data_IF_723345318868
#
_entry.id   IF_723345318868
#
_cell.length_a   1.000
_cell.length_b   1.000
_cell.length_c   1.000
_cell.angle_alpha   90.00
_cell.angle_beta   90.00
_cell.angle_gamma   90.00
#
_symmetry.space_group_name_H-M   'P 1'
#
loop_
_entity.id
_entity.type
_entity.pdbx_description
1 polymer ?
#
# COMPACT_ATOMS: atom_id res chain seq x y z
N UNK A 1 18.23 -36.41 28.80
CA UNK A 1 18.19 -37.43 28.24
C UNK A 1 20.09 -37.63 28.58
N UNK A 2 20.43 -38.26 29.08
CA UNK A 2 22.10 -38.31 29.39
C UNK A 2 22.46 -39.77 28.39
N UNK A 3 23.67 -38.83 27.33
CA UNK A 3 24.19 -39.90 26.59
C UNK A 3 25.69 -40.02 26.15
N UNK A 4 26.50 -41.12 25.87
CA UNK A 4 27.59 -41.65 26.41
C UNK A 4 28.04 -41.82 24.81
N UNK A 5 29.13 -40.62 24.49
CA UNK A 5 30.28 -41.09 23.23
C UNK A 5 31.81 -40.85 24.14
N UNK A 6 31.80 -42.56 24.04
CA UNK A 6 33.46 -43.26 24.54
C UNK A 6 33.68 -42.93 25.95
N UNK A 7 34.21 -42.17 26.79
CA UNK A 7 34.33 -42.34 28.28
C UNK A 7 33.71 -41.51 28.61
N UNK A 8 32.79 -40.13 27.60
CA UNK A 8 32.66 -39.40 28.26
C UNK A 8 30.78 -38.74 28.25
N UNK A 9 30.39 -38.74 29.30
CA UNK A 9 29.18 -38.40 30.00
C UNK A 9 28.43 -37.02 29.39
N UNK A 10 27.92 -37.04 28.61
CA UNK A 10 27.15 -35.75 28.33
C UNK A 10 25.52 -35.77 28.95
N UNK A 11 25.39 -34.44 29.76
CA UNK A 11 23.86 -34.35 29.95
C UNK A 11 23.25 -33.65 29.13
N UNK A 12 22.29 -33.73 28.48
CA UNK A 12 21.62 -33.14 27.54
C UNK A 12 20.09 -32.69 28.68
N UNK A 13 19.69 -31.93 29.14
CA UNK A 13 18.57 -31.52 29.87
C UNK A 13 17.30 -31.74 28.55
N UNK A 14 16.33 -32.78 28.84
CA UNK A 14 15.35 -32.77 27.60
C UNK A 14 14.09 -31.98 27.64
N UNK A 15 14.41 -30.62 28.34
CA UNK A 15 13.14 -30.11 28.47
C UNK A 15 13.91 -28.58 28.58
N UNK A 16 14.84 -28.13 28.21
CA UNK A 16 15.03 -26.45 28.20
C UNK A 16 14.01 -26.20 26.57
N UNK A 17 13.64 -25.10 27.56
CA UNK A 17 12.95 -24.36 26.00
C UNK A 17 14.18 -23.61 24.94
N UNK A 18 14.44 -24.38 24.66
CA UNK A 18 15.63 -23.74 23.44
C UNK A 18 14.23 -23.66 22.34
N UNK A 19 14.02 -22.09 22.40
CA UNK A 19 13.90 -20.91 21.88
C UNK A 19 15.22 -21.03 21.33
N UNK A 20 15.24 -20.73 20.00
CA UNK A 20 16.01 -19.32 19.22
C UNK A 20 17.12 -19.29 20.16
N UNK A 21 18.04 -20.10 20.09
CA UNK A 21 19.36 -20.21 20.71
C UNK A 21 20.60 -20.10 19.47
N UNK A 22 19.51 -19.46 17.84
CA UNK A 22 20.17 -19.03 16.76
C UNK A 22 19.73 -17.74 16.48
N UNK A 23 18.79 -17.24 16.93
CA UNK A 23 17.77 -16.02 16.93
C UNK A 23 17.95 -14.57 17.91
N UNK A 24 18.65 -13.83 17.66
CA UNK A 24 19.34 -12.71 18.83
C UNK A 24 18.17 -11.96 19.03
N UNK A 25 17.06 -12.23 20.06
CA UNK A 25 15.71 -11.27 20.29
C UNK A 25 16.18 -9.64 20.69
N UNK A 26 16.99 -9.82 21.01
CA UNK A 26 17.64 -8.18 21.41
C UNK A 26 18.53 -7.52 20.09
N UNK A 27 18.39 -7.93 19.28
CA UNK A 27 18.53 -7.38 17.64
C UNK A 27 18.06 -7.28 16.90
N UNK A 28 16.51 -8.48 17.59
CA UNK A 28 15.77 -8.63 16.45
C UNK A 28 14.23 -7.05 16.79
N UNK A 29 14.33 -7.09 18.69
CA UNK A 29 13.51 -5.91 19.06
C UNK A 29 14.11 -4.43 18.37
N UNK A 30 15.34 -4.00 18.48
CA UNK A 30 16.07 -3.47 17.89
C UNK A 30 15.66 -2.78 16.47
N UNK A 31 15.78 -3.85 15.65
CA UNK A 31 15.58 -3.65 14.30
C UNK A 31 13.89 -3.54 14.35
N UNK A 32 13.06 -4.17 14.70
CA UNK A 32 11.53 -3.85 14.96
C UNK A 32 11.09 -2.34 15.46
N UNK A 33 11.68 -2.31 16.75
CA UNK A 33 11.85 -0.53 16.69
C UNK A 33 11.87 0.77 16.23
N UNK A 34 13.05 0.56 15.30
CA UNK A 34 13.75 1.15 14.19
C UNK A 34 12.68 0.66 13.04
N UNK A 35 11.85 -0.07 12.45
CA UNK A 35 11.59 -0.06 11.07
C UNK A 35 10.03 0.28 11.43
N UNK A 36 9.33 0.28 13.06
CA UNK A 36 8.39 0.47 13.09
C UNK A 36 7.45 1.98 12.45
N UNK A 37 8.30 2.80 12.61
CA UNK A 37 7.61 4.48 12.42
C UNK A 37 7.26 3.81 11.01
N UNK A 38 8.01 3.19 9.88
CA UNK A 38 8.00 3.19 8.42
C UNK A 38 7.01 2.16 8.09
N UNK A 39 6.32 0.72 9.27
CA UNK A 39 5.82 -0.11 8.71
C UNK A 39 3.87 0.17 9.36
N UNK A 40 4.28 1.01 10.29
CA UNK A 40 2.92 1.20 10.94
C UNK A 40 1.78 1.98 10.17
N UNK A 41 2.00 2.69 9.13
CA UNK A 41 1.15 3.73 8.11
C UNK A 41 0.77 1.98 7.49
N UNK A 42 1.56 1.38 7.54
CA UNK A 42 0.84 -0.03 6.37
C UNK A 42 -0.27 -0.82 7.12
N UNK A 43 -0.04 -0.60 8.52
CA UNK A 43 -0.99 -1.64 9.32
C UNK A 43 -0.16 -2.83 9.79
N UNK A 44 0.78 -3.40 9.64
CA UNK A 44 1.60 -4.09 9.90
C UNK A 44 2.38 -4.26 10.66
N UNK A 45 2.53 -3.96 11.91
CA UNK A 45 2.31 -3.64 13.13
C UNK A 45 1.09 -4.22 14.05
N UNK A 46 1.12 -5.58 15.14
CA UNK A 46 0.52 -5.45 15.94
C UNK A 46 0.12 -5.26 17.16
N UNK A 47 -0.08 -4.24 17.59
CA UNK A 47 -0.23 -3.02 18.46
C UNK A 47 -0.44 -3.53 20.54
N UNK A 48 -0.53 -5.09 20.18
CA UNK A 48 -1.17 -5.81 21.15
C UNK A 48 0.41 -6.28 21.94
N UNK A 49 1.17 -6.84 21.22
CA UNK A 49 2.65 -7.80 21.50
C UNK A 49 3.77 -6.66 21.47
N UNK A 50 3.87 -5.58 19.84
CA UNK A 50 4.95 -5.00 19.39
C UNK A 50 5.15 -5.80 18.73
N UNK A 51 4.84 -6.57 17.58
CA UNK A 51 5.66 -7.38 16.71
C UNK A 51 4.95 -7.10 15.17
N UNK A 52 5.73 -7.57 14.05
CA UNK A 52 4.67 -7.60 12.77
C UNK A 52 4.01 -8.36 12.77
N UNK A 53 3.42 -8.28 11.76
CA UNK A 53 2.09 -9.61 11.47
C UNK A 53 3.00 -10.09 10.52
N UNK A 54 2.90 -11.54 10.90
CA UNK A 54 3.25 -12.64 10.03
C UNK A 54 2.70 -12.67 8.50
N UNK A 55 1.59 -12.17 8.73
CA UNK A 55 0.78 -12.21 7.07
C UNK A 55 -0.70 -10.65 7.14
N UNK A 56 -0.14 -9.74 5.83
CA UNK A 56 -0.71 -9.00 5.91
C UNK A 56 -1.56 -8.69 4.31
N UNK A 57 -3.08 -8.40 4.01
CA UNK A 57 -3.01 -8.06 2.82
C UNK A 57 -3.49 -6.63 2.50
N UNK A 58 -3.28 -6.18 1.79
CA UNK A 58 -3.10 -5.09 1.19
C UNK A 58 -3.95 -4.84 0.14
N UNK A 59 -4.96 -3.70 -0.20
CA UNK A 59 -5.71 -3.70 -1.54
C UNK A 59 -5.80 -2.58 -1.80
N UNK A 60 -6.08 -1.68 -2.91
CA UNK A 60 -6.14 -0.49 -3.95
C UNK A 60 -4.86 0.20 -3.59
N UNK A 61 -4.83 1.93 -3.17
CA UNK A 61 -3.65 2.50 -3.17
C UNK A 61 -2.21 1.69 -2.38
N UNK A 62 -2.99 1.10 -1.14
CA UNK A 62 -2.15 0.71 -0.12
C UNK A 62 -0.50 -0.18 -0.82
N UNK A 63 -1.70 -0.92 -2.01
CA UNK A 63 -0.69 -1.87 -2.33
C UNK A 63 0.64 -0.80 -3.17
N UNK A 64 0.07 -0.24 -3.98
CA UNK A 64 0.94 1.06 -4.49
C UNK A 64 1.70 1.33 -3.69
N UNK A 65 1.34 2.37 -2.81
CA UNK A 65 2.28 2.95 -2.02
C UNK A 65 3.07 1.89 -0.85
N UNK A 66 2.98 0.87 -0.64
CA UNK A 66 3.66 -0.89 -0.25
C UNK A 66 4.72 -1.10 -0.72
N UNK A 67 4.65 -0.59 -2.13
CA UNK A 67 5.66 -1.57 -3.39
C UNK A 67 6.33 0.00 -3.47
N UNK A 68 5.76 0.86 -4.29
CA UNK A 68 6.97 2.10 -4.44
C UNK A 68 7.69 2.82 -2.68
N UNK A 69 6.97 2.89 -2.24
CA UNK A 69 7.28 3.90 -0.72
C UNK A 69 8.26 2.43 0.26
N UNK A 70 7.69 1.39 0.98
CA UNK A 70 8.06 0.79 1.95
C UNK A 70 8.89 -0.43 1.43
N UNK A 71 8.47 -1.12 0.42
CA UNK A 71 9.86 -2.31 -0.13
C UNK A 71 11.05 -1.76 -0.61
N UNK A 72 11.17 -0.78 -1.21
CA UNK A 72 12.59 -0.14 -1.74
C UNK A 72 13.24 -0.11 -0.25
N UNK A 73 12.60 1.06 0.68
CA UNK A 73 13.36 1.21 2.09
C UNK A 73 13.56 0.15 2.77
N UNK A 74 12.91 -0.65 2.56
CA UNK A 74 13.52 -2.04 3.65
C UNK A 74 14.43 -3.12 2.78
N UNK A 75 14.34 -2.95 1.52
CA UNK A 75 15.32 -3.49 0.62
C UNK A 75 16.96 -3.20 0.60
N UNK A 76 16.69 -1.55 0.79
CA UNK A 76 18.51 -0.70 0.88
C UNK A 76 18.66 -0.97 2.09
N UNK A 77 18.18 -1.85 3.10
CA UNK A 77 19.17 -2.17 4.54
C UNK A 77 19.54 -3.58 4.37
N UNK A 78 20.84 -3.41 4.79
CA UNK A 78 21.73 -5.00 4.51
C UNK A 78 21.42 -5.54 6.08
N UNK A 79 20.09 -5.19 7.02
CA UNK A 79 19.70 -5.98 7.80
C UNK A 79 18.77 -6.62 7.91
N UNK A 80 17.82 -6.50 6.44
CA UNK A 80 16.81 -6.68 5.86
C UNK A 80 16.45 -7.79 5.01
N UNK A 81 16.49 -8.80 4.50
CA UNK A 81 16.27 -9.91 3.56
C UNK A 81 14.70 -9.46 2.94
N UNK A 82 14.54 -8.83 1.68
CA UNK A 82 13.17 -8.64 0.66
C UNK A 82 12.91 -9.71 0.05
N UNK A 83 12.04 -10.71 0.03
CA UNK A 83 11.87 -11.24 -0.60
C UNK A 83 10.44 -11.23 -1.78
N UNK A 84 9.99 -10.75 -2.96
CA UNK A 84 9.47 -10.38 -4.05
C UNK A 84 9.07 -11.71 -4.71
N UNK A 85 8.20 -12.36 -4.56
CA UNK A 85 7.47 -13.22 -5.22
C UNK A 85 6.49 -12.80 -6.16
N UNK A 86 6.54 -13.16 -7.94
CA UNK A 86 6.19 -12.51 -8.98
C UNK A 86 6.54 -11.50 -9.27
N UNK A 87 6.07 -10.62 -10.20
CA UNK A 87 6.45 -9.61 -10.59
C UNK A 87 5.35 -8.56 -10.16
N UNK A 88 5.78 -7.63 -9.77
CA UNK A 88 5.10 -6.88 -9.29
C UNK A 88 4.19 -5.64 -10.52
N UNK A 89 3.14 -4.78 -10.04
CA UNK A 89 2.47 -4.40 -11.27
C UNK A 89 2.97 -3.06 -11.19
N UNK A 90 3.17 -2.01 -12.45
CA UNK A 90 4.27 -1.00 -12.71
C UNK A 90 3.36 0.26 -11.97
N UNK A 91 3.52 0.43 -11.02
CA UNK A 91 2.88 1.39 -9.88
C UNK A 91 3.82 2.81 -10.32
N UNK A 92 2.92 3.88 -10.97
CA UNK A 92 3.18 5.17 -11.38
C UNK A 92 2.55 6.09 -11.16
N UNK A 93 2.67 7.29 -10.87
CA UNK A 93 2.19 8.64 -10.54
C UNK A 93 1.96 9.14 -11.35
N UNK A 94 0.55 9.23 -11.82
CA UNK A 94 0.06 10.00 -13.12
C UNK A 94 -0.30 10.93 -12.97
N UNK A 95 -0.41 11.89 -11.47
CA UNK A 95 -1.00 12.60 -11.16
C UNK A 95 -0.64 14.34 -11.97
N UNK A 96 0.78 14.40 -12.30
CA UNK A 96 1.11 15.82 -12.94
C UNK A 96 0.51 15.58 -14.69
N UNK A 97 -0.11 14.52 -15.12
CA UNK A 97 -0.37 14.38 -16.22
C UNK A 97 -1.99 14.67 -16.69
N UNK A 98 -2.63 14.81 -15.36
CA UNK A 98 -4.08 15.18 -15.47
C UNK A 98 -4.60 16.05 -16.13
N UNK A 99 -5.84 15.86 -17.12
CA UNK A 99 -6.30 16.98 -17.78
C UNK A 99 -7.58 16.14 -18.06
N UNK A 100 -8.32 17.35 -17.76
CA UNK A 100 -9.33 17.61 -17.30
C UNK A 100 -10.63 18.20 -18.73
N UNK A 101 -11.08 17.19 -19.85
CA UNK A 101 -11.92 17.38 -20.87
C UNK A 101 -13.68 17.43 -20.55
N UNK A 102 -14.05 18.75 -20.84
CA UNK A 102 -15.10 18.59 -20.74
C UNK A 102 -16.12 18.50 -22.27
N UNK A 103 -17.33 17.64 -22.68
CA UNK A 103 -17.78 17.19 -23.58
C UNK A 103 -19.39 17.61 -23.40
N UNK A 104 -20.06 18.17 -24.30
CA UNK A 104 -21.56 17.88 -24.20
C UNK A 104 -21.89 17.39 -25.78
N UNK A 105 -22.80 16.79 -25.25
CA UNK A 105 -23.84 16.15 -26.41
C UNK A 105 -24.85 16.54 -26.05
N UNK A 106 -25.54 17.46 -26.75
CA UNK A 106 -27.33 17.64 -26.73
C UNK A 106 -28.33 16.97 -26.21
N UNK A 107 -28.13 16.67 -25.01
CA UNK A 107 -29.47 15.93 -24.60
C UNK A 107 -30.31 16.78 -24.08
N UNK A 108 -31.88 16.65 -24.21
CA UNK A 108 -32.77 17.90 -23.54
C UNK A 108 -32.99 18.26 -21.92
N UNK A 109 -32.17 17.15 -21.12
CA UNK A 109 -32.16 17.58 -19.83
C UNK A 109 -30.71 17.19 -19.35
N UNK A 110 -30.13 18.20 -19.04
CA UNK A 110 -28.75 18.32 -18.63
C UNK A 110 -28.58 18.19 -17.20
N UNK A 111 -28.81 16.66 -17.31
CA UNK A 111 -27.84 16.61 -15.71
C UNK A 111 -26.81 16.22 -15.99
N UNK A 112 -26.15 16.51 -15.06
CA UNK A 112 -24.94 16.72 -15.33
C UNK A 112 -23.95 15.00 -15.58
N UNK A 113 -25.15 13.84 -15.42
CA UNK A 113 -24.42 12.85 -15.91
C UNK A 113 -24.83 12.67 -17.10
N UNK A 114 -25.67 13.36 -17.77
CA UNK A 114 -25.94 13.84 -19.34
C UNK A 114 -24.38 14.85 -20.31
N UNK A 115 -23.62 15.49 -19.46
CA UNK A 115 -22.20 15.79 -19.53
C UNK A 115 -21.44 14.50 -19.63
N UNK A 116 -20.69 14.54 -21.20
CA UNK A 116 -20.26 13.45 -21.37
C UNK A 116 -18.56 13.61 -20.98
N UNK A 117 -18.41 14.10 -19.65
CA UNK A 117 -17.06 14.62 -19.14
C UNK A 117 -16.45 13.54 -19.15
N UNK A 118 -14.98 13.60 -19.85
CA UNK A 118 -13.73 12.95 -20.24
C UNK A 118 -12.69 13.13 -19.23
N UNK A 119 -12.63 12.49 -18.51
CA UNK A 119 -11.02 12.89 -17.54
C UNK A 119 -10.09 11.84 -18.50
N UNK A 120 -9.07 13.03 -18.93
CA UNK A 120 -7.75 12.20 -19.65
C UNK A 120 -6.58 12.64 -18.73
N UNK A 121 -5.87 11.08 -18.27
CA UNK A 121 -4.56 10.89 -17.65
C UNK A 121 -3.77 10.13 -18.44
N UNK A 122 -2.37 10.86 -18.61
CA UNK A 122 -1.49 9.99 -20.12
C UNK A 122 -2.21 9.57 -20.72
N UNK A 123 -2.57 9.98 -21.80
CA UNK A 123 -3.39 10.23 -22.90
C UNK A 123 -4.73 8.75 -23.30
N UNK A 124 -5.03 8.68 -21.73
CA UNK A 124 -5.74 7.85 -21.48
C UNK A 124 -6.69 8.05 -20.90
N UNK A 125 -8.30 7.72 -21.18
CA UNK A 125 -9.68 8.15 -20.83
C UNK A 125 -9.99 7.66 -19.72
N UNK A 126 -10.14 8.07 -18.08
CA UNK A 126 -11.03 7.87 -17.31
C UNK A 126 -12.55 7.98 -17.34
N UNK A 127 -13.10 7.01 -16.59
CA UNK A 127 -14.72 6.99 -17.12
C UNK A 127 -14.74 8.27 -15.47
N UNK A 128 -15.47 9.39 -16.01
CA UNK A 128 -15.57 10.11 -14.69
C UNK A 128 -16.31 9.87 -13.57
N UNK A 129 -17.19 9.03 -14.07
CA UNK A 129 -18.25 7.72 -12.54
C UNK A 129 -17.35 7.46 -11.95
N UNK A 130 -15.91 6.90 -12.58
CA UNK A 130 -15.01 6.12 -11.19
C UNK A 130 -14.40 7.18 -10.79
N UNK A 131 -13.94 8.38 -10.85
CA UNK A 131 -13.08 9.13 -10.42
C UNK A 131 -14.37 9.65 -9.58
N UNK A 132 -15.60 10.06 -9.81
CA UNK A 132 -16.73 10.79 -9.13
C UNK A 132 -16.64 9.82 -7.67
N UNK A 133 -17.15 8.67 -8.17
CA UNK A 133 -17.42 8.06 -6.68
C UNK A 133 -15.83 7.62 -5.83
N UNK A 134 -14.75 7.95 -6.44
CA UNK A 134 -13.85 7.77 -5.43
C UNK A 134 -13.24 9.23 -5.01
N UNK A 135 -13.69 10.37 -4.92
CA UNK A 135 -13.78 11.42 -5.39
C UNK A 135 -15.07 11.79 -3.65
N UNK A 136 -16.22 11.30 -3.84
CA UNK A 136 -16.70 11.19 -2.97
C UNK A 136 -16.93 10.36 -1.70
N UNK A 137 -16.07 9.32 -2.10
CA UNK A 137 -15.78 8.48 -0.66
C UNK A 137 -14.57 9.40 -0.06
N UNK A 138 -14.14 10.28 -0.28
CA UNK A 138 -13.53 10.65 0.55
C UNK A 138 -12.11 10.29 -0.02
N UNK A 139 -11.63 9.75 -0.71
CA UNK A 139 -10.45 8.64 -0.93
C UNK A 139 -9.12 9.63 -0.97
N UNK A 140 -8.08 9.24 -0.97
CA UNK A 140 -6.60 10.35 -1.23
C UNK A 140 -6.44 9.79 -2.77
N UNK A 141 -6.41 8.60 -3.01
CA UNK A 141 -6.25 8.62 -4.64
C UNK A 141 -7.14 7.33 -4.93
N UNK A 142 -6.69 7.24 -6.16
CA UNK A 142 -7.50 6.38 -7.30
C UNK A 142 -6.30 5.75 -8.00
N UNK A 143 -6.34 4.56 -7.85
CA UNK A 143 -5.55 3.57 -8.31
C UNK A 143 -6.75 2.88 -9.95
N UNK A 144 -5.51 3.27 -10.56
CA UNK A 144 -6.04 2.50 -11.71
C UNK A 144 -5.80 0.74 -12.17
N UNK A 145 -6.32 0.33 -13.09
CA UNK A 145 -6.33 -1.03 -13.23
C UNK A 145 -4.79 -1.45 -14.19
N UNK A 146 -4.05 -0.64 -14.44
CA UNK A 146 -2.55 -0.89 -15.32
C UNK A 146 -1.61 -0.15 -14.22
N UNK A 147 -1.56 -0.37 -13.14
CA UNK A 147 -1.33 0.58 -12.15
C UNK A 147 -0.67 1.82 -11.94
N UNK A 148 -1.07 2.71 -12.92
CA UNK A 148 -1.13 4.31 -12.45
C UNK A 148 -2.20 4.32 -11.31
N UNK A 149 -2.02 5.67 -11.08
CA UNK A 149 -2.36 6.15 -9.68
C UNK A 149 -2.20 7.63 -9.88
N UNK A 150 -3.48 8.03 -9.14
CA UNK A 150 -3.60 9.69 -9.41
C UNK A 150 -4.10 10.02 -7.87
N UNK A 151 -3.49 11.45 -7.11
CA UNK A 151 -4.14 11.72 -6.06
C UNK A 151 -5.37 12.87 -6.66
N UNK A 152 -6.30 12.59 -5.49
CA UNK A 152 -7.27 13.44 -5.67
C UNK A 152 -7.39 14.55 -4.84
N UNK A 153 -6.54 15.06 -4.15
CA UNK A 153 -6.65 16.48 -3.49
C UNK A 153 -6.59 17.33 -4.54
N UNK A 154 -5.90 17.48 -5.84
CA UNK A 154 -5.56 18.46 -6.70
C UNK A 154 -6.89 19.25 -6.78
N UNK A 155 -6.41 20.23 -7.26
CA UNK A 155 -7.40 22.10 -7.24
C UNK A 155 -8.43 21.50 -8.00
N UNK A 156 -8.05 21.24 -9.24
CA UNK A 156 -8.65 20.62 -10.33
C UNK A 156 -10.12 19.73 -10.47
N UNK A 157 -9.53 18.53 -9.15
CA UNK A 157 -10.58 17.36 -8.80
C UNK A 157 -11.45 18.73 -8.00
N UNK A 158 -11.00 19.11 -7.28
CA UNK A 158 -11.87 19.50 -5.92
C UNK A 158 -12.69 20.40 -6.58
N UNK A 159 -12.23 21.19 -7.41
CA UNK A 159 -13.24 22.13 -7.79
C UNK A 159 -14.29 21.35 -9.23
N UNK A 160 -14.06 20.60 -9.71
CA UNK A 160 -14.79 19.64 -10.41
C UNK A 160 -15.90 19.15 -9.41
N UNK A 161 -15.40 18.48 -7.89
CA UNK A 161 -16.71 18.15 -7.45
C UNK A 161 -17.47 18.85 -6.65
N UNK A 162 -17.16 19.87 -6.09
CA UNK A 162 -17.53 20.58 -5.78
C UNK A 162 -18.87 21.60 -7.42
N UNK A 163 -18.11 22.19 -8.20
CA UNK A 163 -19.63 21.86 -9.44
C UNK A 163 -20.87 21.44 -9.73
N UNK A 164 -19.74 19.46 -9.11
CA UNK A 164 -20.98 18.75 -9.41
C UNK A 164 -21.95 18.78 -7.88
N UNK A 165 -21.50 18.67 -6.80
CA UNK A 165 -22.40 19.18 -5.81
C UNK A 165 -23.37 20.29 -5.31
N UNK A 166 -23.09 21.80 -6.23
CA UNK A 166 -23.94 22.39 -6.44
C UNK A 166 -24.91 22.29 -7.38
N UNK A 167 -24.52 21.20 -8.26
CA UNK A 167 -25.41 21.08 -9.29
C UNK A 167 -27.21 19.92 -9.22
N UNK A 168 -26.83 19.19 -8.04
CA UNK A 168 -27.56 18.18 -7.33
C UNK A 168 -28.75 18.84 -6.93
#
# INVERSE_FOLDING_TARGET
VLYTIGDAEHAVEPYDRRGDAVRDHDVEDRLLAEIRSVVAPFGLDNDLDGRLLSHATLGGFDTARFATELLPLLADRDDIDVRVDGTPADYRDVSDDLRIGLSTRATGDADWFDLDITVTIDDRTVPFRDLFTALNDDATHLLLSDGAYLALDKPELQQLRRLVDEAR
#
